data_IF_271162882323
#
_entry.id   IF_271162882323
#
_cell.length_a   1.000
_cell.length_b   1.000
_cell.length_c   1.000
_cell.angle_alpha   90.00
_cell.angle_beta   90.00
_cell.angle_gamma   90.00
#
_symmetry.space_group_name_H-M   'P 1'
#
loop_
_entity.id
_entity.type
_entity.pdbx_description
1 polymer ?
#
# COMPACT_ATOMS: atom_id res chain seq x y z
N UNK A 1 -37.99 1.42 -6.69
CA UNK A 1 -37.25 0.30 -6.65
C UNK A 1 -36.33 -0.12 -5.68
N UNK A 2 -36.34 -1.79 -5.63
CA UNK A 2 -36.20 -2.62 -4.45
C UNK A 2 -34.21 -2.35 -4.62
N UNK A 3 -33.79 -1.97 -3.46
CA UNK A 3 -31.92 -2.22 -3.62
C UNK A 3 -32.03 -3.58 -2.45
N UNK A 4 -31.65 -5.12 -2.85
CA UNK A 4 -31.44 -5.61 -1.96
C UNK A 4 -30.22 -6.25 -1.90
N UNK A 5 -29.28 -6.56 -3.08
CA UNK A 5 -27.77 -6.99 -2.84
C UNK A 5 -26.94 -5.83 -3.85
N UNK A 6 -27.28 -4.74 -4.53
CA UNK A 6 -26.61 -4.15 -5.06
C UNK A 6 -27.16 -2.41 -4.73
N UNK A 7 -25.85 -1.75 -4.14
CA UNK A 7 -26.55 0.16 -4.17
C UNK A 7 -26.54 0.33 -5.40
N UNK A 8 -25.98 -0.12 -6.50
CA UNK A 8 -25.55 0.34 -8.10
C UNK A 8 -26.87 0.26 -8.66
N UNK A 9 -27.09 1.55 -9.73
CA UNK A 9 -28.05 1.19 -10.72
C UNK A 9 -27.47 2.51 -11.91
N UNK A 10 -28.35 1.76 -12.71
CA UNK A 10 -28.36 3.11 -14.10
C UNK A 10 -29.70 3.09 -14.45
N UNK A 11 -29.92 4.17 -15.49
CA UNK A 11 -31.31 4.28 -15.71
C UNK A 11 -31.41 4.01 -17.63
N UNK A 12 -32.01 3.26 -17.92
CA UNK A 12 -32.34 2.82 -18.87
C UNK A 12 -34.15 2.84 -19.42
N UNK A 13 -34.02 3.34 -20.67
CA UNK A 13 -35.46 3.77 -21.41
C UNK A 13 -35.92 2.34 -22.81
N UNK A 14 -35.28 1.39 -22.60
CA UNK A 14 -35.54 0.20 -22.75
C UNK A 14 -35.03 -1.06 -22.34
N UNK A 15 -35.80 -2.28 -21.85
CA UNK A 15 -35.26 -3.03 -21.81
C UNK A 15 -34.53 -4.04 -22.84
N UNK A 16 -33.52 -5.08 -22.65
CA UNK A 16 -33.33 -5.90 -23.64
C UNK A 16 -33.65 -7.70 -23.72
N UNK A 17 -34.31 -8.22 -24.38
CA UNK A 17 -34.61 -9.50 -24.57
C UNK A 17 -33.64 -10.92 -23.58
N UNK A 18 -32.25 -10.11 -24.04
CA UNK A 18 -31.11 -10.76 -23.48
C UNK A 18 -30.31 -9.59 -22.36
N UNK A 19 -30.45 -10.50 -21.25
CA UNK A 19 -30.04 -9.71 -20.20
C UNK A 19 -28.36 -9.54 -19.84
N UNK A 20 -27.41 -9.98 -21.25
CA UNK A 20 -26.20 -9.79 -21.06
C UNK A 20 -25.71 -9.28 -22.71
N UNK A 21 -26.90 -8.55 -23.04
CA UNK A 21 -26.35 -7.98 -24.55
C UNK A 21 -26.09 -6.28 -24.22
N UNK A 22 -25.07 -5.67 -23.19
CA UNK A 22 -24.36 -4.44 -22.83
C UNK A 22 -24.54 -3.92 -24.22
N UNK A 23 -23.97 -4.30 -25.27
CA UNK A 23 -23.94 -3.60 -26.72
C UNK A 23 -25.28 -2.56 -27.46
N UNK A 24 -26.62 -3.63 -27.59
CA UNK A 24 -27.32 -3.55 -27.58
C UNK A 24 -28.26 -2.28 -26.51
N UNK A 25 -28.09 -2.07 -24.92
CA UNK A 25 -28.42 -1.55 -23.63
C UNK A 25 -27.81 -0.37 -24.50
N UNK A 26 -26.39 -0.21 -24.60
CA UNK A 26 -26.02 1.27 -24.83
C UNK A 26 -26.43 2.17 -25.07
N UNK A 27 -27.49 1.98 -26.12
CA UNK A 27 -28.15 3.35 -26.97
C UNK A 27 -29.16 3.49 -26.09
N UNK A 28 -29.51 2.87 -25.29
CA UNK A 28 -30.93 3.42 -24.51
C UNK A 28 -30.44 3.51 -22.70
N UNK A 29 -29.21 3.42 -22.71
CA UNK A 29 -28.79 3.54 -21.01
C UNK A 29 -28.60 5.16 -21.02
N UNK A 30 -28.37 5.80 -19.24
CA UNK A 30 -28.09 6.77 -18.82
C UNK A 30 -27.57 6.63 -17.79
N UNK A 31 -26.00 7.45 -17.55
CA UNK A 31 -25.43 7.26 -16.34
C UNK A 31 -24.97 9.00 -15.93
N UNK A 32 -23.99 8.88 -14.58
CA UNK A 32 -23.61 10.18 -13.98
C UNK A 32 -22.95 10.84 -15.53
N UNK A 33 -21.81 10.42 -16.37
CA UNK A 33 -21.39 10.60 -17.25
C UNK A 33 -20.01 11.50 -16.59
N UNK A 34 -19.28 10.22 -16.01
CA UNK A 34 -18.03 10.56 -15.10
C UNK A 34 -17.43 9.09 -15.22
N UNK A 35 -16.33 9.08 -15.10
CA UNK A 35 -15.49 7.93 -15.50
C UNK A 35 -15.37 6.50 -13.89
N UNK A 36 -15.72 7.42 -12.98
CA UNK A 36 -16.14 6.23 -11.52
C UNK A 36 -17.30 7.11 -11.48
N UNK A 37 -18.18 6.12 -10.48
CA UNK A 37 -19.31 6.01 -9.46
C UNK A 37 -19.50 7.15 -8.73
N UNK A 38 -20.61 7.34 -8.97
CA UNK A 38 -21.19 9.22 -8.32
C UNK A 38 -22.43 8.42 -7.32
N UNK A 39 -21.80 8.94 -6.13
CA UNK A 39 -22.85 8.32 -4.99
C UNK A 39 -24.21 9.62 -4.92
N UNK A 40 -25.24 9.04 -5.21
CA UNK A 40 -26.50 10.12 -4.58
C UNK A 40 -26.82 10.63 -3.23
N UNK A 41 -26.61 12.17 -3.26
CA UNK A 41 -28.01 13.09 -2.26
C UNK A 41 -28.99 12.73 -2.45
N UNK A 42 -29.69 12.20 -1.60
CA UNK A 42 -30.93 12.07 -1.73
C UNK A 42 -31.71 13.05 -1.46
N UNK A 43 -32.91 13.23 -2.22
CA UNK A 43 -33.64 14.59 -2.30
C UNK A 43 -33.31 15.38 -3.48
N UNK A 44 -32.12 15.46 -4.18
CA UNK A 44 -30.79 15.82 -5.00
C UNK A 44 -31.09 15.43 -6.81
N UNK A 45 -31.31 16.36 -7.78
CA UNK A 45 -31.16 16.34 -9.13
C UNK A 45 -29.57 15.70 -9.00
N UNK A 46 -29.50 14.60 -9.65
CA UNK A 46 -28.20 14.46 -10.13
C UNK A 46 -28.09 14.51 -11.53
N UNK A 47 -27.02 14.43 -12.62
CA UNK A 47 -27.45 14.98 -13.98
C UNK A 47 -27.27 13.64 -14.61
N UNK A 48 -27.87 13.06 -15.50
CA UNK A 48 -27.96 11.71 -16.77
C UNK A 48 -27.18 12.22 -17.93
N UNK A 49 -26.48 11.18 -18.12
CA UNK A 49 -25.86 11.28 -19.56
C UNK A 49 -25.91 10.41 -20.50
N UNK A 50 -26.34 10.70 -21.70
CA UNK A 50 -26.35 9.14 -22.82
C UNK A 50 -24.93 8.31 -22.40
N UNK A 51 -25.53 7.01 -22.16
CA UNK A 51 -23.93 6.32 -22.02
C UNK A 51 -23.14 6.11 -23.54
N UNK A 52 -23.96 6.22 -24.43
CA UNK A 52 -23.01 6.36 -25.82
C UNK A 52 -21.84 7.65 -25.62
N UNK A 53 -22.28 8.84 -24.76
CA UNK A 53 -21.32 10.13 -24.70
C UNK A 53 -20.62 9.63 -24.15
N UNK A 54 -20.66 8.99 -22.73
CA UNK A 54 -20.18 8.97 -21.49
C UNK A 54 -19.45 7.85 -21.20
N UNK A 55 -18.48 7.53 -20.06
CA UNK A 55 -17.86 5.73 -19.80
C UNK A 55 -18.75 5.45 -19.07
N UNK A 56 -18.32 4.29 -19.01
CA UNK A 56 -19.44 2.83 -18.19
C UNK A 56 -19.42 3.36 -16.67
N UNK A 57 -20.05 4.19 -16.05
CA UNK A 57 -20.44 4.16 -14.80
C UNK A 57 -21.38 4.38 -14.30
N UNK A 58 -21.80 3.99 -13.00
CA UNK A 58 -23.14 3.93 -12.38
C UNK A 58 -23.43 4.97 -11.09
N UNK A 59 -24.77 5.14 -10.67
CA UNK A 59 -24.95 5.67 -9.60
C UNK A 59 -25.10 4.84 -8.57
N UNK A 60 -24.84 5.29 -7.14
CA UNK A 60 -24.69 4.67 -6.29
C UNK A 60 -25.66 5.12 -4.89
N UNK A 61 -26.41 4.46 -4.83
CA UNK A 61 -27.50 4.85 -3.74
C UNK A 61 -26.36 4.92 -1.67
N UNK A 62 -27.29 5.35 -0.93
CA UNK A 62 -26.78 5.34 0.57
C UNK A 62 -26.79 3.84 1.28
N UNK A 63 -28.14 3.14 0.62
CA UNK A 63 -28.25 2.45 1.01
C UNK A 63 -29.22 1.61 0.60
N UNK A 64 -29.38 -0.02 1.12
CA UNK A 64 -30.40 -1.18 0.68
C UNK A 64 -31.71 -0.37 0.43
N UNK A 65 -32.97 -1.48 0.26
CA UNK A 65 -34.09 -0.98 0.63
C UNK A 65 -35.04 -0.59 -0.61
N UNK A 66 -36.21 0.29 -0.48
CA UNK A 66 -36.91 0.32 -1.52
C UNK A 66 -37.07 2.28 -1.36
N UNK A 67 -36.35 2.61 -2.58
CA UNK A 67 -36.58 3.72 -2.82
C UNK A 67 -37.40 4.61 -4.06
N UNK A 68 -37.65 5.91 -3.52
CA UNK A 68 -38.72 6.07 -5.13
C UNK A 68 -37.55 6.55 -6.06
N UNK A 69 -37.87 6.40 -7.28
CA UNK A 69 -36.52 7.04 -8.33
C UNK A 69 -37.65 7.66 -8.96
N UNK A 70 -37.29 9.33 -9.24
CA UNK A 70 -37.71 10.14 -9.96
C UNK A 70 -36.49 10.71 -11.51
N UNK A 71 -37.16 10.29 -12.87
CA UNK A 71 -36.00 10.45 -13.49
C UNK A 71 -36.87 11.62 -14.60
N UNK A 72 -36.22 12.86 -14.60
CA UNK A 72 -36.44 13.97 -15.70
C UNK A 72 -35.73 14.11 -17.03
N UNK A 73 -36.33 13.24 -18.06
CA UNK A 73 -35.88 13.88 -19.09
C UNK A 73 -35.77 15.12 -20.04
N UNK A 74 -36.23 15.64 -19.80
CA UNK A 74 -36.30 17.38 -20.15
C UNK A 74 -35.27 18.03 -19.56
N UNK A 75 -34.75 17.88 -18.15
CA UNK A 75 -33.82 17.82 -17.07
C UNK A 75 -31.99 17.53 -17.55
N UNK A 76 -32.46 16.45 -17.95
CA UNK A 76 -31.50 15.26 -17.85
C UNK A 76 -31.23 14.90 -16.40
N UNK A 77 -31.88 14.83 -15.67
CA UNK A 77 -31.90 14.68 -14.25
C UNK A 77 -32.55 13.28 -13.89
N UNK A 78 -31.90 12.63 -12.51
CA UNK A 78 -32.01 11.78 -12.13
C UNK A 78 -32.20 12.22 -10.35
N UNK A 79 -33.42 11.59 -9.59
CA UNK A 79 -33.41 11.92 -8.10
C UNK A 79 -33.93 10.75 -7.47
N UNK A 80 -33.23 10.09 -6.04
CA UNK A 80 -33.71 9.30 -5.18
C UNK A 80 -34.10 10.30 -4.26
N UNK A 81 -35.39 9.67 -3.71
CA UNK A 81 -35.96 9.43 -2.70
C UNK A 81 -35.73 8.67 -1.05
N UNK A 82 -34.66 9.53 -0.24
CA UNK A 82 -34.64 9.10 0.92
C UNK A 82 -34.35 9.99 2.17
N UNK A 83 -34.51 9.00 3.26
CA UNK A 83 -33.59 10.14 4.33
C UNK A 83 -32.48 9.69 5.28
N UNK A 84 -31.87 10.84 5.37
CA UNK A 84 -30.61 10.06 6.19
C UNK A 84 -30.75 10.04 7.50
N UNK A 85 -30.47 9.01 8.55
CA UNK A 85 -30.04 9.24 9.91
C UNK A 85 -29.98 10.44 10.26
N UNK A 86 -30.15 10.67 11.33
CA UNK A 86 -30.22 12.27 12.18
C UNK A 86 -28.51 12.27 12.70
N UNK A 87 -28.06 10.94 12.81
CA UNK A 87 -26.72 10.62 13.55
C UNK A 87 -26.08 9.32 13.21
N UNK A 88 -24.86 9.56 13.13
CA UNK A 88 -23.94 8.57 13.24
C UNK A 88 -23.58 8.40 14.66
N UNK A 89 -22.92 7.23 15.06
CA UNK A 89 -21.76 7.43 16.27
C UNK A 89 -20.57 6.76 16.18
N UNK A 90 -19.96 7.34 17.37
CA UNK A 90 -18.49 5.93 17.46
C UNK A 90 -18.48 5.81 18.91
N UNK A 91 -17.51 4.86 19.23
CA UNK A 91 -17.46 4.21 20.67
C UNK A 91 -16.28 4.56 20.62
N UNK A 92 -15.70 4.26 21.51
CA UNK A 92 -14.30 4.07 22.58
C UNK A 92 -13.56 4.89 22.24
N UNK A 93 -13.36 6.43 22.13
CA UNK A 93 -12.94 7.43 21.70
C UNK A 93 -12.05 7.89 22.86
N UNK A 94 -12.72 7.32 24.15
CA UNK A 94 -12.52 7.83 25.47
C UNK A 94 -12.75 6.24 26.41
N UNK A 95 -12.18 5.28 25.96
CA UNK A 95 -11.73 4.00 26.06
C UNK A 95 -12.68 3.54 26.87
N UNK A 96 -14.13 3.98 26.50
CA UNK A 96 -16.08 3.27 27.24
C UNK A 96 -16.06 2.61 25.81
N UNK A 97 -16.74 1.34 26.05
CA UNK A 97 -17.35 0.60 25.25
C UNK A 97 -18.88 0.09 26.09
N UNK A 98 -19.45 1.21 26.33
CA UNK A 98 -20.79 0.98 26.69
C UNK A 98 -21.77 0.64 25.58
N UNK A 99 -22.59 -0.32 25.64
CA UNK A 99 -23.85 -0.82 24.92
C UNK A 99 -24.85 0.31 24.61
N UNK A 100 -25.42 1.06 24.04
CA UNK A 100 -25.94 2.19 23.91
C UNK A 100 -25.77 3.51 24.01
N UNK A 101 -24.77 3.64 24.54
CA UNK A 101 -23.54 5.17 24.78
C UNK A 101 -23.04 5.41 23.93
N UNK A 102 -22.77 5.94 22.87
CA UNK A 102 -21.96 6.54 22.09
C UNK A 102 -20.89 7.24 23.32
N UNK A 103 -19.34 7.52 22.31
CA UNK A 103 -18.69 7.99 23.17
C UNK A 103 -18.60 10.16 22.27
N UNK A 104 -18.82 9.53 21.02
CA UNK A 104 -19.47 10.40 20.41
C UNK A 104 -20.53 10.56 19.09
N UNK A 105 -21.33 11.58 18.66
CA UNK A 105 -21.78 11.48 18.33
C UNK A 105 -21.96 12.67 16.89
N UNK A 106 -22.09 12.35 15.70
CA UNK A 106 -21.65 13.19 14.27
C UNK A 106 -23.52 13.35 13.97
N UNK A 107 -23.55 14.54 13.81
CA UNK A 107 -25.08 15.32 13.04
C UNK A 107 -24.93 15.02 11.53
N UNK A 108 -25.98 15.05 10.92
CA UNK A 108 -25.89 14.89 9.92
C UNK A 108 -25.88 16.60 9.26
N UNK A 109 -24.98 16.60 8.06
CA UNK A 109 -24.81 18.11 7.28
C UNK A 109 -25.74 17.88 6.28
N UNK A 110 -26.73 19.08 6.46
CA UNK A 110 -28.16 19.15 5.79
C UNK A 110 -27.78 19.14 4.38
N UNK A 111 -28.59 18.46 3.54
CA UNK A 111 -28.41 18.31 1.82
C UNK A 111 -27.23 17.99 1.43
N UNK A 112 -26.35 16.81 2.41
CA UNK A 112 -25.21 16.33 2.07
C UNK A 112 -25.47 14.71 2.36
N UNK A 113 -24.28 13.79 2.25
CA UNK A 113 -24.40 12.39 2.36
C UNK A 113 -23.22 12.58 3.74
N UNK A 114 -23.01 13.79 4.73
CA UNK A 114 -22.48 13.71 5.46
C UNK A 114 -22.37 13.59 6.29
N UNK A 115 -21.70 13.02 7.47
CA UNK A 115 -21.85 13.77 9.75
C UNK A 115 -20.62 13.91 9.59
N UNK A 116 -21.17 15.31 10.84
CA UNK A 116 -19.82 15.72 11.49
C UNK A 116 -19.94 15.75 13.08
N UNK A 117 -18.42 15.81 13.41
CA UNK A 117 -18.27 16.56 15.05
C UNK A 117 -17.19 17.03 15.17
N UNK A 118 -16.80 17.51 16.42
CA UNK A 118 -15.63 17.71 17.32
C UNK A 118 -15.44 16.28 18.10
N UNK A 119 -14.84 15.59 17.83
CA UNK A 119 -14.02 14.67 18.76
C UNK A 119 -12.99 14.51 19.80
N UNK A 120 -13.11 14.52 20.83
CA UNK A 120 -11.89 14.31 21.79
C UNK A 120 -11.49 12.28 21.43
N UNK A 121 -10.44 12.12 21.43
CA UNK A 121 -9.73 11.21 21.64
C UNK A 121 -8.89 10.62 22.52
N UNK A 122 -9.14 10.15 23.52
CA UNK A 122 -8.70 10.16 24.71
C UNK A 122 -8.28 8.50 25.02
N UNK A 123 -8.63 7.77 24.21
CA UNK A 123 -7.95 6.78 24.29
C UNK A 123 -7.92 6.40 22.43
N UNK A 124 -6.77 5.20 22.12
CA UNK A 124 -6.30 4.76 20.89
C UNK A 124 -7.50 3.77 19.98
N UNK A 125 -8.19 3.17 20.60
CA UNK A 125 -9.50 2.44 19.80
C UNK A 125 -10.74 3.11 20.08
N UNK A 126 -11.23 2.82 18.67
CA UNK A 126 -12.46 3.45 18.57
C UNK A 126 -13.17 2.60 17.16
N UNK A 127 -14.84 2.73 16.80
CA UNK A 127 -15.48 2.13 15.77
C UNK A 127 -16.53 3.23 15.39
N UNK A 128 -17.07 3.04 14.01
CA UNK A 128 -17.69 3.89 13.96
C UNK A 128 -19.22 3.21 14.16
N UNK A 129 -20.56 3.56 14.05
CA UNK A 129 -21.73 3.25 13.99
C UNK A 129 -22.56 3.87 13.14
N UNK A 130 -23.49 2.93 12.28
CA UNK A 130 -24.21 4.13 11.45
C UNK A 130 -26.43 3.88 12.12
N UNK A 131 -25.82 3.33 13.13
CA UNK A 131 -27.21 3.18 14.04
C UNK A 131 -26.95 1.95 15.41
N UNK A 132 -26.97 2.93 16.91
CA UNK A 132 -27.05 2.14 18.27
C UNK A 132 -28.21 1.55 17.94
N UNK A 133 -27.76 0.50 18.66
CA UNK A 133 -28.99 -0.80 19.00
C UNK A 133 -28.50 -1.28 20.86
N UNK A 134 -29.33 -2.22 20.74
CA UNK A 134 -29.88 -2.34 22.16
C UNK A 134 -29.52 -3.71 22.94
N UNK A 135 -28.79 -4.56 22.17
CA UNK A 135 -27.67 -5.74 22.13
C UNK A 135 -26.48 -5.51 21.59
N UNK A 136 -25.40 -6.10 22.01
CA UNK A 136 -24.08 -6.07 21.72
C UNK A 136 -23.85 -6.95 20.30
N UNK A 137 -24.86 -7.97 20.03
CA UNK A 137 -25.07 -9.03 18.76
C UNK A 137 -25.48 -7.88 17.79
N UNK A 138 -26.42 -7.22 18.01
CA UNK A 138 -27.18 -6.11 16.79
C UNK A 138 -26.08 -5.04 16.84
N UNK A 139 -25.50 -4.39 18.09
CA UNK A 139 -24.16 -3.55 17.77
C UNK A 139 -22.92 -4.10 16.85
N UNK A 140 -23.02 -5.19 16.79
CA UNK A 140 -21.46 -5.66 16.18
C UNK A 140 -22.10 -5.69 14.75
N UNK A 141 -23.13 -5.95 13.94
CA UNK A 141 -23.26 -6.15 12.94
C UNK A 141 -24.02 -4.59 12.61
N UNK A 142 -23.52 -3.48 13.23
CA UNK A 142 -23.55 -2.23 12.49
C UNK A 142 -22.18 -1.82 13.11
N UNK A 143 -21.24 -2.15 12.92
CA UNK A 143 -19.52 -1.88 13.30
C UNK A 143 -18.62 -1.50 11.95
N UNK A 144 -18.18 -0.14 12.38
CA UNK A 144 -17.55 -0.27 11.07
C UNK A 144 -16.39 0.32 11.22
N UNK A 145 -15.16 0.12 10.82
CA UNK A 145 -13.54 0.55 11.16
C UNK A 145 -13.32 0.65 10.09
N UNK A 146 -11.68 1.25 10.33
CA UNK A 146 -10.70 1.56 9.17
C UNK A 146 -9.82 0.19 9.33
N UNK A 147 -9.04 -0.30 8.46
CA UNK A 147 -7.98 -0.81 8.50
C UNK A 147 -7.14 -0.37 7.79
N UNK A 148 -5.85 -0.93 9.33
CA UNK A 148 -4.73 -0.18 8.82
C UNK A 148 -4.57 1.20 9.46
N UNK A 149 -3.37 1.97 9.31
CA UNK A 149 -3.21 2.74 10.17
C UNK A 149 -4.13 4.42 9.87
N UNK A 150 -4.70 5.08 10.70
CA UNK A 150 -5.50 6.30 10.67
C UNK A 150 -4.53 7.37 11.17
N UNK A 151 -4.32 7.88 9.90
CA UNK A 151 -3.81 8.91 9.52
C UNK A 151 -4.55 10.27 9.62
N UNK A 152 -4.46 11.59 10.31
CA UNK A 152 -4.95 13.06 9.98
C UNK A 152 -5.07 13.14 8.64
N UNK A 153 -6.03 14.09 8.52
CA UNK A 153 -5.72 14.71 7.38
C UNK A 153 -6.13 14.25 5.98
N UNK A 154 -6.32 12.43 5.56
CA UNK A 154 -6.36 11.84 4.85
C UNK A 154 -7.70 11.24 4.92
N UNK A 155 -8.60 10.55 4.06
CA UNK A 155 -9.32 9.90 3.62
C UNK A 155 -9.60 8.47 4.14
N UNK A 156 -10.18 7.91 5.00
CA UNK A 156 -10.10 6.72 5.29
C UNK A 156 -11.09 5.30 5.24
N UNK A 157 -10.88 5.04 4.19
CA UNK A 157 -11.77 3.82 3.95
C UNK A 157 -12.14 2.90 4.79
N UNK A 158 -13.79 2.59 5.50
CA UNK A 158 -14.37 1.99 6.47
C UNK A 158 -14.55 0.08 5.93
N UNK A 159 -14.18 -0.12 6.73
CA UNK A 159 -15.01 -1.31 6.23
C UNK A 159 -15.63 -2.03 7.12
N UNK A 160 -16.90 -2.68 7.23
CA UNK A 160 -17.67 -3.35 7.80
C UNK A 160 -17.43 -4.42 8.63
N UNK A 161 -17.70 -5.08 9.50
CA UNK A 161 -17.10 -6.15 10.63
C UNK A 161 -18.11 -6.88 11.21
N UNK A 162 -17.59 -8.25 11.39
CA UNK A 162 -18.87 -8.69 12.40
C UNK A 162 -18.01 -9.20 13.41
N UNK A 163 -17.07 -9.18 13.89
CA UNK A 163 -15.62 -9.24 15.34
C UNK A 163 -15.90 -7.76 15.99
N UNK A 164 -15.19 -8.06 16.81
CA UNK A 164 -14.94 -6.67 18.32
C UNK A 164 -13.61 -6.12 17.32
N UNK A 165 -13.40 -6.20 16.02
CA UNK A 165 -12.30 -5.62 15.88
C UNK A 165 -12.30 -3.81 16.43
N UNK A 166 -11.27 -3.29 16.41
CA UNK A 166 -10.99 -1.42 16.29
C UNK A 166 -10.39 -0.76 15.24
N UNK A 167 -10.58 0.26 15.38
CA UNK A 167 -9.27 1.11 14.50
C UNK A 167 -8.73 1.38 15.72
N UNK A 168 -7.46 2.23 15.24
CA UNK A 168 -6.52 2.69 16.13
C UNK A 168 -5.71 3.73 15.77
N UNK A 169 -6.02 4.40 16.13
CA UNK A 169 -5.01 5.68 16.19
C UNK A 169 -4.03 6.34 16.75
N UNK A 170 -2.71 6.12 16.31
CA UNK A 170 -1.60 6.35 17.56
C UNK A 170 -1.86 8.08 18.01
N UNK A 171 -2.24 8.86 17.62
CA UNK A 171 -2.39 10.22 17.73
C UNK A 171 -3.33 10.65 19.17
N UNK A 172 -3.50 10.49 19.75
CA UNK A 172 -4.56 11.25 21.26
C UNK A 172 -4.79 13.04 20.68
N UNK A 173 -6.25 13.33 21.11
CA UNK A 173 -6.34 14.47 21.04
C UNK A 173 -7.60 15.09 20.38
N UNK A 174 -7.87 16.28 19.96
CA UNK A 174 -9.23 16.51 19.47
C UNK A 174 -9.51 16.56 17.62
N UNK A 175 -10.20 16.30 17.01
CA UNK A 175 -10.09 16.16 15.49
C UNK A 175 -11.51 16.53 15.41
N UNK A 176 -12.04 16.89 13.76
CA UNK A 176 -12.71 17.60 13.10
C UNK A 176 -13.12 16.20 12.36
N UNK A 177 -14.12 15.32 12.84
CA UNK A 177 -14.77 13.85 12.61
C UNK A 177 -15.73 14.35 11.10
N UNK A 178 -14.89 13.59 10.02
CA UNK A 178 -15.94 13.82 9.05
C UNK A 178 -17.00 12.11 8.32
N UNK A 179 -17.86 11.77 8.47
CA UNK A 179 -18.50 10.80 8.13
C UNK A 179 -19.11 10.70 6.68
N UNK A 180 -18.37 9.73 5.66
CA UNK A 180 -19.36 9.54 4.37
C UNK A 180 -20.29 8.59 4.65
N UNK A 181 -21.72 8.76 4.73
CA UNK A 181 -22.86 7.64 4.77
C UNK A 181 -22.60 6.79 3.23
N UNK A 182 -22.33 7.74 2.43
CA UNK A 182 -22.87 6.88 1.17
C UNK A 182 -21.48 5.74 0.60
N UNK A 183 -20.30 6.83 0.83
CA UNK A 183 -18.70 6.04 0.38
C UNK A 183 -18.29 4.97 1.67
N UNK A 184 -18.86 5.44 2.71
CA UNK A 184 -18.56 4.54 3.76
C UNK A 184 -16.79 5.00 4.30
N UNK A 185 -16.53 6.26 4.00
CA UNK A 185 -14.87 6.83 4.33
C UNK A 185 -15.51 7.66 5.48
N UNK A 186 -14.17 8.04 6.09
CA UNK A 186 -13.87 9.44 7.35
C UNK A 186 -12.93 9.81 6.99
N UNK A 187 -12.85 11.38 7.50
CA UNK A 187 -11.51 11.91 7.95
C UNK A 187 -11.48 12.62 9.67
N UNK A 188 -10.98 12.46 9.81
CA UNK A 188 -10.06 13.36 11.14
C UNK A 188 -9.33 14.32 10.66
N UNK A 189 -9.83 15.34 10.52
CA UNK A 189 -9.03 16.52 10.54
C UNK A 189 -8.31 17.08 11.97
N UNK A 190 -7.27 17.60 11.82
CA UNK A 190 -6.66 18.11 12.55
C UNK A 190 -5.24 19.20 12.00
N UNK A 191 -6.10 20.43 12.50
CA UNK A 191 -5.42 21.64 11.83
C UNK A 191 -3.54 21.91 11.92
N UNK A 192 -3.56 21.02 12.90
CA UNK A 192 -1.89 21.62 14.26
C UNK A 192 -1.41 20.12 13.07
N UNK A 193 -1.67 18.94 12.82
CA UNK A 193 -1.11 17.82 12.44
C UNK A 193 -0.45 18.61 11.16
N UNK A 194 0.97 18.51 11.20
CA UNK A 194 2.32 18.01 9.89
C UNK A 194 2.16 17.14 10.13
N UNK A 195 2.37 16.28 8.66
CA UNK A 195 2.87 14.97 8.41
C UNK A 195 4.49 15.07 8.47
N UNK A 196 4.72 14.04 9.10
CA UNK A 196 5.96 13.69 9.45
C UNK A 196 6.22 13.63 7.78
N UNK A 197 7.79 14.86 7.70
CA UNK A 197 8.23 14.59 6.19
C UNK A 197 8.11 13.16 6.07
N UNK A 198 8.03 12.44 4.60
CA UNK A 198 8.17 11.32 4.33
C UNK A 198 9.57 10.77 4.65
N UNK A 199 9.44 10.26 5.73
CA UNK A 199 11.20 9.07 5.95
C UNK A 199 11.48 8.86 4.86
N UNK A 200 12.62 8.73 4.57
CA UNK A 200 13.05 8.00 3.25
C UNK A 200 13.06 6.60 3.20
N UNK A 201 11.96 6.49 2.17
CA UNK A 201 11.65 4.71 2.62
C UNK A 201 12.75 4.00 2.16
N UNK A 202 13.34 3.19 2.89
CA UNK A 202 14.41 2.36 3.33
C UNK A 202 14.11 1.12 3.31
N UNK A 203 14.99 -0.03 2.56
CA UNK A 203 14.99 -1.13 2.94
C UNK A 203 16.37 -1.44 3.65
N UNK A 204 16.25 -1.87 5.25
CA UNK A 204 16.73 -2.40 6.15
C UNK A 204 17.42 -4.02 6.07
N UNK A 205 18.64 -3.90 6.11
CA UNK A 205 19.27 -5.43 6.33
C UNK A 205 19.59 -5.52 7.44
N UNK A 206 19.12 -6.96 8.44
CA UNK A 206 19.59 -6.97 9.20
C UNK A 206 19.66 -8.86 9.61
N UNK A 207 20.69 -9.43 10.29
CA UNK A 207 21.19 -10.85 10.58
C UNK A 207 22.53 -10.62 10.99
N UNK A 208 23.51 -11.93 10.86
CA UNK A 208 24.29 -12.22 11.72
C UNK A 208 25.17 -10.98 12.13
N UNK A 209 25.62 -10.01 10.69
CA UNK A 209 26.24 -8.54 10.71
C UNK A 209 25.70 -7.77 11.72
N UNK A 210 24.61 -8.02 12.34
CA UNK A 210 24.01 -7.13 13.80
C UNK A 210 23.58 -7.88 14.69
N UNK A 211 24.25 -9.29 14.82
CA UNK A 211 23.49 -10.22 16.03
C UNK A 211 22.12 -10.17 15.82
N UNK A 212 21.39 -9.97 14.71
CA UNK A 212 19.76 -10.52 14.75
C UNK A 212 19.07 -9.33 15.76
N UNK A 213 19.52 -8.19 15.72
CA UNK A 213 18.90 -7.27 16.63
C UNK A 213 18.03 -6.52 15.65
N UNK A 214 16.68 -6.21 16.03
CA UNK A 214 15.55 -5.46 15.09
C UNK A 214 15.47 -4.16 14.81
N UNK A 215 15.87 -3.52 15.96
CA UNK A 215 15.84 -1.95 16.42
C UNK A 215 17.51 -1.30 15.09
N UNK A 216 18.22 -2.17 15.01
CA UNK A 216 19.66 -2.09 14.04
C UNK A 216 19.39 -2.88 12.89
N UNK A 217 20.60 -2.24 12.26
CA UNK A 217 21.33 -3.17 10.91
C UNK A 217 22.30 -2.78 10.55
N UNK A 218 22.67 -3.73 9.37
CA UNK A 218 24.10 -3.84 9.12
C UNK A 218 24.46 -2.95 7.90
N UNK A 219 23.20 -2.95 7.10
CA UNK A 219 23.02 -1.89 5.88
C UNK A 219 21.65 -1.85 5.66
N UNK A 220 21.44 -0.77 5.10
CA UNK A 220 20.00 -0.24 4.36
C UNK A 220 20.30 0.76 2.81
N UNK A 221 19.28 0.58 2.19
CA UNK A 221 19.71 1.22 0.83
C UNK A 221 18.12 2.08 0.69
N UNK A 222 18.01 2.68 0.06
CA UNK A 222 16.69 3.90 -0.36
C UNK A 222 16.08 3.62 -1.28
N UNK A 223 14.62 4.05 -1.51
CA UNK A 223 14.09 3.89 -2.28
C UNK A 223 14.79 5.18 -3.80
N UNK A 224 15.23 4.29 -5.18
CA UNK A 224 15.46 5.41 -5.60
C UNK A 224 14.20 5.73 -6.81
N UNK A 225 13.63 4.78 -7.21
CA UNK A 225 11.95 4.86 -7.69
C UNK A 225 11.26 4.18 -7.13
N UNK A 226 9.75 4.49 -7.54
CA UNK A 226 8.65 3.93 -6.65
C UNK A 226 8.79 1.88 -6.54
N UNK A 227 8.59 1.49 -5.27
CA UNK A 227 9.17 0.24 -4.92
C UNK A 227 10.20 -0.07 -5.34
N UNK A 228 11.40 0.22 -5.79
CA UNK A 228 12.65 0.05 -6.43
C UNK A 228 13.36 1.18 -5.44
N UNK A 229 14.41 -0.13 -4.66
CA UNK A 229 15.34 0.56 -3.73
C UNK A 229 16.84 -0.08 -4.26
N UNK A 230 17.63 0.82 -4.25
CA UNK A 230 19.18 0.33 -4.58
C UNK A 230 20.28 1.12 -3.38
N UNK A 231 21.08 0.75 -3.39
CA UNK A 231 22.12 0.88 -2.85
C UNK A 231 23.19 0.22 -2.81
N UNK A 232 24.70 0.29 -1.82
CA UNK A 232 25.88 -0.64 -1.75
C UNK A 232 25.78 -1.31 -0.80
N UNK A 233 25.73 -2.05 -0.30
CA UNK A 233 25.66 -3.06 1.37
C UNK A 233 26.76 -3.59 1.07
N UNK A 234 28.00 -3.54 2.69
CA UNK A 234 28.67 -4.78 2.52
C UNK A 234 28.20 -5.81 3.49
N UNK A 235 28.34 -7.22 3.02
CA UNK A 235 28.26 -8.29 3.64
C UNK A 235 29.15 -9.48 4.28
N UNK A 236 29.00 -9.86 5.01
CA UNK A 236 29.77 -10.93 5.75
C UNK A 236 29.32 -12.23 5.78
N UNK A 237 30.18 -13.43 5.70
CA UNK A 237 29.48 -14.66 5.44
C UNK A 237 28.16 -15.14 6.94
N UNK A 238 27.19 -15.49 6.58
CA UNK A 238 26.20 -15.75 7.54
C UNK A 238 25.12 -15.25 7.03
N UNK A 239 23.34 -15.15 7.45
CA UNK A 239 22.28 -15.09 7.28
C UNK A 239 21.81 -13.86 7.68
N UNK A 240 21.33 -13.22 7.08
CA UNK A 240 20.35 -11.93 7.03
C UNK A 240 18.84 -11.71 6.40
N UNK A 241 17.94 -11.07 6.78
CA UNK A 241 16.74 -10.83 6.01
C UNK A 241 16.71 -9.50 6.06
N UNK A 242 15.57 -8.99 5.33
CA UNK A 242 15.53 -7.49 4.84
C UNK A 242 14.00 -7.28 4.90
N UNK A 243 13.94 -5.94 5.14
CA UNK A 243 12.49 -5.21 5.83
C UNK A 243 12.48 -3.67 5.28
N UNK A 244 10.96 -3.12 5.57
CA UNK A 244 11.07 -1.77 5.28
C UNK A 244 10.81 -1.18 6.47
N UNK A 245 10.98 -1.79 7.45
CA UNK A 245 10.63 -1.22 8.72
C UNK A 245 11.93 -1.88 9.89
N UNK A 246 12.17 -1.03 10.87
CA UNK A 246 13.20 -1.79 11.89
C UNK A 246 11.57 -1.94 13.47
N UNK A 247 11.98 -2.81 14.21
CA UNK A 247 11.28 -3.33 15.24
C UNK A 247 11.59 -2.08 16.28
N UNK A 248 11.00 -1.65 17.23
CA UNK A 248 11.15 -0.54 18.05
C UNK A 248 11.98 -1.16 19.08
N UNK A 249 12.54 -2.06 19.65
CA UNK A 249 13.22 -2.63 20.59
C UNK A 249 14.36 -3.59 20.14
N UNK A 250 15.24 -4.02 20.90
CA UNK A 250 16.73 -4.69 20.11
C UNK A 250 15.38 -6.57 19.76
N UNK A 251 14.22 -6.21 20.17
CA UNK A 251 13.83 -7.99 20.36
C UNK A 251 12.41 -7.75 19.20
N UNK A 252 11.58 -6.74 18.87
CA UNK A 252 10.89 -6.51 18.62
C UNK A 252 10.15 -7.28 16.84
N UNK A 253 10.19 -8.52 17.29
CA UNK A 253 10.05 -9.23 15.88
C UNK A 253 8.76 -9.28 15.27
N UNK A 254 7.34 -8.88 16.04
CA UNK A 254 6.54 -8.56 15.34
C UNK A 254 6.54 -7.49 14.68
N UNK A 255 6.78 -6.09 15.10
CA UNK A 255 6.96 -4.97 14.03
C UNK A 255 7.90 -5.48 12.85
N UNK A 256 8.94 -5.73 12.91
CA UNK A 256 10.28 -5.89 11.76
C UNK A 256 9.33 -7.02 10.85
N UNK A 257 9.13 -8.12 11.33
CA UNK A 257 8.31 -9.20 10.85
C UNK A 257 6.93 -8.94 9.80
N UNK A 258 6.11 -7.94 10.58
CA UNK A 258 5.08 -7.43 9.70
C UNK A 258 5.58 -6.57 8.36
N UNK A 259 6.87 -6.14 8.21
CA UNK A 259 7.20 -5.38 6.92
C UNK A 259 8.17 -6.11 6.77
N UNK A 260 8.77 -7.78 6.86
CA UNK A 260 9.54 -8.51 5.98
C UNK A 260 9.81 -8.95 5.28
N UNK A 261 10.65 -8.97 4.26
CA UNK A 261 10.76 -10.02 2.75
C UNK A 261 11.32 -11.42 3.13
N UNK A 262 10.99 -12.76 2.91
CA UNK A 262 11.68 -13.35 2.99
C UNK A 262 12.03 -14.39 1.47
N UNK A 263 12.97 -15.15 1.61
CA UNK A 263 12.93 -15.57 0.42
C UNK A 263 12.37 -17.25 0.51
N UNK A 264 12.31 -17.82 -0.70
CA UNK A 264 11.25 -18.97 -0.84
C UNK A 264 11.79 -20.35 0.10
N UNK A 265 13.37 -20.53 -0.21
CA UNK A 265 13.86 -21.50 0.74
C UNK A 265 14.47 -20.70 1.81
N UNK A 266 14.80 -21.50 3.24
CA UNK A 266 15.52 -20.76 4.20
C UNK A 266 17.27 -21.09 3.77
N UNK A 267 18.19 -19.99 4.19
CA UNK A 267 19.66 -20.03 3.91
C UNK A 267 19.90 -20.05 1.80
N UNK A 268 18.56 -19.08 1.40
CA UNK A 268 18.80 -18.91 -0.12
C UNK A 268 20.41 -18.01 -0.19
N UNK A 269 20.93 -18.82 -1.13
CA UNK A 269 22.16 -18.40 -1.29
C UNK A 269 22.13 -16.82 -2.16
N UNK A 270 22.61 -15.88 -1.43
CA UNK A 270 23.48 -14.41 -2.59
C UNK A 270 24.57 -14.51 -2.29
N UNK A 271 25.28 -13.72 -3.64
CA UNK A 271 26.54 -13.50 -3.99
C UNK A 271 27.01 -12.78 -5.10
N UNK A 272 27.59 -12.72 -6.02
CA UNK A 272 28.07 -12.09 -7.37
C UNK A 272 26.65 -12.41 -8.27
N UNK A 273 26.04 -11.32 -8.87
CA UNK A 273 25.08 -11.08 -10.07
C UNK A 273 24.08 -12.57 -9.26
N UNK A 274 23.65 -12.58 -8.31
CA UNK A 274 22.77 -13.45 -7.50
C UNK A 274 20.97 -12.67 -8.14
N UNK A 275 20.23 -13.61 -8.43
CA UNK A 275 18.91 -12.36 -8.01
C UNK A 275 17.97 -13.48 -7.42
N UNK A 276 16.93 -13.55 -6.86
CA UNK A 276 16.31 -13.88 -5.83
C UNK A 276 14.77 -13.65 -5.87
N UNK A 277 13.59 -14.12 -6.06
CA UNK A 277 12.22 -13.79 -5.41
C UNK A 277 12.16 -13.74 -4.19
N UNK A 278 11.13 -12.70 -3.60
CA UNK A 278 11.08 -12.32 -2.28
C UNK A 278 9.40 -12.41 -2.30
N UNK A 279 8.83 -12.78 -0.65
CA UNK A 279 7.87 -12.90 -0.36
C UNK A 279 7.66 -12.17 0.53
N UNK A 280 6.41 -11.76 0.94
CA UNK A 280 5.91 -10.95 2.18
C UNK A 280 6.20 -11.89 3.26
N UNK A 281 6.70 -12.04 4.53
CA UNK A 281 6.48 -12.19 5.94
C UNK A 281 4.80 -13.06 6.28
N UNK A 282 4.50 -13.78 6.22
CA UNK A 282 3.06 -14.33 6.44
C UNK A 282 2.48 -15.29 5.21
N UNK A 283 3.13 -14.91 3.88
CA UNK A 283 2.93 -15.39 2.86
C UNK A 283 3.54 -17.11 2.79
N UNK A 284 5.11 -16.84 3.40
CA UNK A 284 5.51 -18.04 3.54
C UNK A 284 6.57 -18.16 5.20
N UNK A 285 7.42 -19.41 5.56
CA UNK A 285 8.18 -19.17 6.30
C UNK A 285 8.79 -17.84 6.95
N UNK A 286 9.41 -18.14 8.06
CA UNK A 286 10.32 -17.12 8.37
C UNK A 286 12.02 -17.41 7.76
N UNK A 287 11.58 -17.49 6.29
CA UNK A 287 13.05 -17.90 5.78
C UNK A 287 14.03 -16.32 5.49
N UNK A 288 15.53 -16.32 5.71
CA UNK A 288 16.61 -16.11 5.73
C UNK A 288 17.31 -16.11 4.40
N UNK A 289 17.87 -14.95 3.75
CA UNK A 289 18.82 -15.33 2.86
C UNK A 289 20.42 -15.60 3.52
N UNK A 290 21.40 -16.08 2.73
CA UNK A 290 22.51 -16.26 3.24
C UNK A 290 23.49 -15.63 2.30
N UNK A 291 24.46 -15.37 2.72
CA UNK A 291 26.27 -15.61 2.30
C UNK A 291 26.78 -16.21 2.55
N UNK A 292 27.47 -17.17 1.78
CA UNK A 292 28.40 -18.53 1.57
C UNK A 292 29.70 -18.16 2.04
N UNK A 293 30.68 -18.81 2.79
CA UNK A 293 31.68 -18.09 2.45
C UNK A 293 32.88 -18.29 0.93
N UNK A 294 33.25 -17.02 0.61
CA UNK A 294 33.82 -16.79 -0.51
C UNK A 294 32.88 -15.41 -1.03
N UNK A 295 31.39 -15.34 -0.89
CA UNK A 295 30.46 -14.28 -1.39
C UNK A 295 30.66 -13.36 -0.79
N UNK A 296 31.31 -13.53 0.76
CA UNK A 296 31.37 -11.92 1.48
C UNK A 296 31.88 -10.62 0.49
N UNK A 297 31.73 -9.61 1.06
CA UNK A 297 32.15 -8.69 0.31
C UNK A 297 30.64 -7.57 -0.03
N UNK A 298 31.40 -6.31 -0.71
CA UNK A 298 30.23 -5.28 -0.65
C UNK A 298 29.75 -5.29 -2.02
N UNK A 299 28.26 -5.20 -2.46
CA UNK A 299 27.63 -5.25 -3.57
C UNK A 299 26.93 -4.05 -3.90
N UNK A 300 26.44 -3.54 -4.86
CA UNK A 300 25.07 -2.99 -5.09
C UNK A 300 24.13 -3.87 -5.13
N UNK A 301 23.14 -3.63 -3.97
CA UNK A 301 21.96 -4.96 -3.95
C UNK A 301 20.63 -3.52 -4.77
N UNK A 302 20.03 -4.05 -5.34
CA UNK A 302 18.86 -4.00 -5.80
C UNK A 302 17.64 -4.77 -4.84
N UNK A 303 16.62 -3.95 -4.42
CA UNK A 303 15.23 -4.35 -3.96
C UNK A 303 13.78 -4.31 -4.85
N UNK A 304 13.38 -4.67 -5.66
CA UNK A 304 12.33 -4.09 -5.95
C UNK A 304 11.10 -5.16 -5.75
N UNK A 305 10.13 -4.41 -4.95
CA UNK A 305 9.02 -4.65 -4.42
C UNK A 305 7.92 -4.44 -5.28
N UNK A 306 7.80 -4.48 -6.59
CA UNK A 306 6.88 -4.56 -7.44
C UNK A 306 7.00 -6.25 -8.27
N UNK A 307 7.99 -6.32 -8.64
CA UNK A 307 8.36 -7.39 -9.06
C UNK A 307 9.22 -8.39 -8.28
N UNK A 308 8.93 -8.43 -6.98
CA UNK A 308 8.93 -8.97 -5.64
C UNK A 308 10.19 -9.50 -5.79
N UNK A 309 11.17 -8.75 -6.25
CA UNK A 309 13.20 -9.59 -6.42
C UNK A 309 13.92 -8.71 -5.50
N UNK A 310 14.85 -9.40 -5.03
CA UNK A 310 16.51 -8.92 -4.91
C UNK A 310 17.65 -9.52 -5.63
N UNK A 311 18.28 -8.43 -5.84
CA UNK A 311 19.44 -8.91 -7.03
C UNK A 311 20.84 -8.12 -6.65
N UNK A 312 21.71 -8.60 -6.76
CA UNK A 312 23.04 -8.26 -6.30
C UNK A 312 24.06 -8.05 -7.69
N UNK A 313 24.20 -7.34 -7.67
CA UNK A 313 25.55 -7.01 -8.73
C UNK A 313 27.04 -7.45 -8.57
N UNK A 314 27.89 -7.38 -9.20
CA UNK A 314 28.40 -7.84 -9.04
C UNK A 314 29.77 -7.21 -7.99
N UNK A 315 30.61 -7.91 -7.11
CA UNK A 315 31.40 -6.68 -6.17
C UNK A 315 31.93 -5.72 -6.50
N UNK A 316 31.78 -5.11 -5.49
CA UNK A 316 31.75 -3.37 -6.13
C UNK A 316 33.06 -3.25 -5.52
N UNK A 317 34.57 -2.56 -5.50
CA UNK A 317 35.69 -2.01 -5.19
C UNK A 317 36.74 -3.26 -5.26
N UNK A 318 36.26 -4.70 -6.77
CA UNK A 318 37.78 -5.08 -6.82
C UNK A 318 38.49 -4.28 -8.03
N UNK A 319 39.11 -2.92 -7.14
CA UNK A 319 40.30 -2.45 -7.77
C UNK A 319 41.04 -3.64 -7.43
N UNK A 320 41.51 -3.98 -9.00
CA UNK A 320 43.06 -5.18 -8.95
C UNK A 320 43.92 -4.51 -8.28
N UNK A 321 43.79 -3.85 -7.11
CA UNK A 321 45.05 -3.39 -6.16
C UNK A 321 45.67 -4.53 -5.61
N UNK A 322 46.53 -5.08 -6.20
CA UNK A 322 47.55 -6.21 -5.63
C UNK A 322 47.18 -7.79 -6.45
N UNK A 323 47.29 -8.25 -7.51
CA UNK A 323 47.95 -9.00 -7.90
C UNK A 323 49.40 -8.66 -7.63
N UNK A 324 50.11 -8.81 -6.52
CA UNK A 324 51.29 -8.94 -6.28
C UNK A 324 51.86 -10.41 -6.94
N UNK A 325 52.40 -10.25 -7.91
CA UNK A 325 52.92 -11.20 -8.74
C UNK A 325 54.17 -11.31 -8.18
N UNK A 326 54.80 -12.26 -7.28
CA UNK A 326 55.86 -12.58 -6.83
C UNK A 326 56.82 -13.38 -8.00
N UNK A 327 57.47 -13.02 -8.67
CA UNK A 327 58.44 -13.04 -9.88
C UNK A 327 57.81 -13.76 -11.00
N UNK A 328 57.74 -12.89 -11.90
CA UNK A 328 58.13 -12.89 -13.25
C UNK A 328 57.66 -12.10 -14.08
N UNK A 329 58.26 -11.39 -15.02
CA UNK A 329 57.82 -10.63 -15.53
C UNK A 329 57.42 -11.19 -16.98
N UNK A 330 56.37 -11.06 -16.51
CA UNK A 330 55.32 -11.48 -18.13
C UNK A 330 54.06 -10.68 -17.86
N UNK A 331 54.11 -9.64 -18.87
CA UNK A 331 53.01 -8.87 -18.64
C UNK A 331 52.11 -8.91 -19.95
N UNK A 332 50.89 -10.20 -19.33
CA UNK A 332 49.27 -10.22 -19.99
C UNK A 332 48.68 -8.94 -20.50
N UNK A 333 48.01 -9.28 -21.77
CA UNK A 333 47.29 -7.88 -22.02
C UNK A 333 45.67 -8.56 -21.76
N UNK A 334 44.89 -8.09 -21.64
CA UNK A 334 43.45 -8.50 -20.92
C UNK A 334 42.49 -7.52 -21.71
N UNK A 335 41.45 -8.33 -22.10
CA UNK A 335 40.17 -7.53 -22.55
C UNK A 335 39.35 -6.62 -21.46
N UNK A 336 38.62 -6.03 -21.97
CA UNK A 336 37.55 -4.82 -21.51
C UNK A 336 36.64 -5.86 -20.49
N UNK A 337 36.63 -7.20 -20.38
CA UNK A 337 35.81 -7.82 -20.02
C UNK A 337 36.67 -8.78 -18.90
N UNK A 338 38.22 -8.44 -18.87
CA UNK A 338 38.68 -9.08 -18.06
C UNK A 338 39.26 -10.69 -18.44
N UNK A 339 39.41 -10.87 -19.48
CA UNK A 339 39.50 -12.19 -20.42
C UNK A 339 41.17 -12.17 -20.53
N UNK A 340 42.09 -12.88 -19.97
CA UNK A 340 43.62 -12.86 -20.39
C UNK A 340 44.03 -12.93 -21.78
N UNK A 341 44.59 -12.64 -22.58
CA UNK A 341 44.40 -12.16 -24.08
C UNK A 341 46.38 -12.97 -24.27
N UNK A 342 46.75 -12.91 -23.10
CA UNK A 342 47.75 -13.57 -22.85
C UNK A 342 49.26 -12.66 -23.55
N UNK A 343 50.82 -12.81 -23.64
CA UNK A 343 51.52 -11.61 -23.60
C UNK A 343 51.76 -10.91 -24.96
N UNK A 344 51.21 -11.85 -26.08
CA UNK A 344 51.42 -11.05 -27.42
C UNK A 344 50.57 -9.92 -27.46
N UNK A 345 51.06 -9.05 -28.25
CA UNK A 345 50.60 -7.47 -28.59
C UNK A 345 49.41 -8.02 -29.35
N UNK A 346 48.13 -7.74 -28.58
CA UNK A 346 46.56 -7.80 -29.27
C UNK A 346 46.98 -6.90 -30.95
N UNK A 347 45.67 -7.45 -31.35
CA UNK A 347 45.00 -6.00 -32.22
C UNK A 347 44.91 -5.35 -32.13
N UNK A 348 45.02 -4.11 -33.19
CA UNK A 348 44.53 -2.63 -32.40
C UNK A 348 43.40 -2.70 -32.15
N UNK A 349 43.18 -2.24 -30.55
CA UNK A 349 42.02 -1.62 -29.74
C UNK A 349 42.63 -1.64 -28.40
N UNK A 350 41.61 -1.06 -27.75
CA UNK A 350 41.64 -1.17 -26.08
C UNK A 350 41.78 -1.90 -25.01
N UNK A 351 42.81 -2.62 -24.08
CA UNK A 351 43.22 -3.40 -23.30
C UNK A 351 43.34 -2.73 -22.00
N UNK A 352 43.66 -3.93 -21.20
CA UNK A 352 44.18 -3.42 -19.63
C UNK A 352 45.84 -4.47 -19.94
N UNK A 353 46.93 -3.45 -19.46
CA UNK A 353 48.22 -4.33 -19.34
C UNK A 353 48.49 -3.70 -17.94
N UNK A 354 48.96 -4.62 -17.89
CA UNK A 354 49.40 -4.08 -15.89
C UNK A 354 48.93 -3.30 -15.06
N UNK A 355 47.71 -3.25 -14.92
CA UNK A 355 46.70 -2.97 -14.40
C UNK A 355 46.08 -0.92 -15.05
N UNK A 356 46.67 -1.27 -16.36
CA UNK A 356 46.46 0.34 -17.39
C UNK A 356 45.73 0.16 -18.31
N UNK A 357 44.78 0.90 -18.54
CA UNK A 357 44.68 1.02 -19.96
C UNK A 357 45.50 1.60 -21.23
N UNK A 358 45.61 0.28 -22.07
CA UNK A 358 46.48 0.68 -23.20
C UNK A 358 45.74 0.53 -24.34
N UNK A 359 46.20 1.67 -25.23
CA UNK A 359 45.66 1.72 -27.14
C UNK A 359 46.31 1.12 -27.81
N UNK A 360 46.32 -0.22 -28.14
CA UNK A 360 46.95 -0.71 -29.33
C UNK A 360 46.57 -0.22 -30.54
N UNK A 361 47.81 0.65 -31.12
CA UNK A 361 47.39 1.37 -32.31
C UNK A 361 47.89 0.14 -33.29
#
# INVERSE_FOLDING_TARGET
VVFDDSQYFFVCTKLMENAYDWDELLPYRYNPGTTEEISIVYNKPSKLTPAMEATNSSYKVADLGTHKIRVDFNAMTVTVDGTYPEHVYMMGTDGEWTLGVPSATLNHVEGTNLYKAKVEFTSNYFAFFKQMADTWEEQELNRWIVKGEVLPNTELSLVKVLDKSSSYINRLGTYEVTFDYCNNTAMLYDATYVPEPETEKLIYFIGDGNSWTTNTYFGKIPEVSDGVYEGQVKFEVGYFAIGTKLGNTTNDWDTFNAHRFCPQADGEPMGAYSESPIFTYGDISSNAFKIETGNEGEYVVTVDTNEMKIKFSGLVGISITNITSTSDNITNYYDLTGRNLGTKKPAKGLYIKDGKKVVVK
#
